data_IF_249139443266
#
_entry.id   IF_249139443266
#
_cell.length_a   1.000
_cell.length_b   1.000
_cell.length_c   1.000
_cell.angle_alpha   90.00
_cell.angle_beta   90.00
_cell.angle_gamma   90.00
#
_symmetry.space_group_name_H-M   'P 1'
#
loop_
_entity.id
_entity.type
_entity.pdbx_description
1 polymer ?
#
# COMPACT_ATOMS: atom_id res chain seq x y z
N UNK A 1 -135.02 59.88 42.54
CA UNK A 1 -133.42 60.11 42.73
C UNK A 1 -132.24 58.86 42.80
N UNK A 2 -133.15 57.72 42.80
CA UNK A 2 -132.44 56.63 43.23
C UNK A 2 -132.22 55.97 42.18
N UNK A 3 -132.42 56.04 40.73
CA UNK A 3 -132.00 54.93 39.95
C UNK A 3 -130.82 55.93 39.14
N UNK A 4 -130.02 56.86 39.44
CA UNK A 4 -128.90 57.59 38.59
C UNK A 4 -128.01 56.94 39.82
N UNK A 5 -127.86 56.49 40.59
CA UNK A 5 -127.01 56.06 41.44
C UNK A 5 -126.33 54.95 41.13
N UNK A 6 -126.85 54.07 40.95
CA UNK A 6 -127.17 52.14 40.77
C UNK A 6 -126.06 52.58 39.22
N UNK A 7 -126.91 53.16 38.40
CA UNK A 7 -126.22 53.14 37.43
C UNK A 7 -124.51 53.54 36.97
N UNK A 8 -124.41 54.56 37.93
CA UNK A 8 -122.90 55.23 38.02
C UNK A 8 -122.33 54.11 39.16
N UNK A 9 -122.78 53.31 39.69
CA UNK A 9 -122.22 52.35 40.34
C UNK A 9 -121.62 51.53 39.78
N UNK A 10 -122.66 50.70 38.82
CA UNK A 10 -122.23 50.17 38.04
C UNK A 10 -121.36 50.18 36.68
N UNK A 11 -121.29 51.71 36.16
CA UNK A 11 -120.25 51.96 34.88
C UNK A 11 -119.11 52.19 35.78
N UNK A 12 -118.58 52.53 37.07
CA UNK A 12 -117.20 52.39 37.60
C UNK A 12 -117.12 51.40 38.24
N UNK A 13 -118.01 50.09 38.58
CA UNK A 13 -117.14 48.87 39.02
C UNK A 13 -116.69 47.94 37.41
N UNK A 14 -117.69 48.70 36.59
CA UNK A 14 -117.09 47.79 34.50
C UNK A 14 -115.89 48.50 34.10
N UNK A 15 -116.06 49.73 35.14
CA UNK A 15 -114.39 50.53 34.44
C UNK A 15 -113.19 49.97 35.74
N UNK A 16 -113.24 49.89 36.72
CA UNK A 16 -112.76 49.23 37.55
C UNK A 16 -112.20 47.93 36.65
N UNK A 17 -113.12 47.43 36.37
CA UNK A 17 -112.98 45.82 36.24
C UNK A 17 -112.32 45.60 34.58
N UNK A 18 -112.34 46.24 34.13
CA UNK A 18 -111.76 46.68 32.41
C UNK A 18 -110.19 46.84 32.78
N UNK A 19 -109.87 48.50 34.09
CA UNK A 19 -108.88 48.91 34.15
C UNK A 19 -108.22 48.03 34.79
N UNK A 20 -108.71 47.24 35.54
CA UNK A 20 -107.86 45.92 36.20
C UNK A 20 -107.40 44.45 35.38
N UNK A 21 -108.28 44.52 34.94
CA UNK A 21 -107.68 43.36 33.95
C UNK A 21 -107.11 44.10 32.66
N UNK A 22 -106.82 45.39 32.14
CA UNK A 22 -106.24 45.89 31.41
C UNK A 22 -104.41 45.96 32.30
N UNK A 23 -104.41 46.27 32.93
CA UNK A 23 -103.46 46.44 34.57
C UNK A 23 -103.17 44.77 34.26
N UNK A 24 -103.35 44.01 35.13
CA UNK A 24 -103.01 42.35 34.63
C UNK A 24 -102.84 42.01 33.32
N UNK A 25 -103.25 42.35 32.49
CA UNK A 25 -102.78 42.20 31.45
C UNK A 25 -101.48 42.47 30.89
N UNK A 26 -101.10 43.78 31.23
CA UNK A 26 -100.12 44.56 30.75
C UNK A 26 -98.79 44.14 31.53
N UNK A 27 -98.93 43.97 33.18
CA UNK A 27 -98.22 43.15 33.78
C UNK A 27 -97.78 41.72 33.65
N UNK A 28 -99.09 40.64 32.55
CA UNK A 28 -98.58 39.69 32.19
C UNK A 28 -97.70 39.21 30.97
N UNK A 29 -98.09 40.84 30.06
CA UNK A 29 -97.07 41.10 28.83
C UNK A 29 -95.82 41.74 28.77
N UNK A 30 -95.93 42.29 30.20
CA UNK A 30 -94.24 42.82 30.57
C UNK A 30 -93.52 41.75 31.29
N UNK A 31 -94.03 41.08 32.20
CA UNK A 31 -93.51 39.84 32.74
C UNK A 31 -93.21 38.77 31.53
N UNK A 32 -93.99 38.79 30.55
CA UNK A 32 -93.80 37.78 29.41
C UNK A 32 -92.35 38.14 28.60
N UNK A 33 -92.55 39.28 28.48
CA UNK A 33 -91.41 40.19 27.56
C UNK A 33 -90.15 40.06 28.47
N UNK A 34 -90.36 40.33 29.66
CA UNK A 34 -88.75 40.38 30.71
C UNK A 34 -88.12 38.90 30.94
N UNK A 35 -89.29 37.54 30.73
CA UNK A 35 -88.98 36.65 30.78
C UNK A 35 -87.76 35.91 29.13
N UNK A 36 -89.07 36.60 28.31
CA UNK A 36 -88.33 36.30 26.46
C UNK A 36 -86.87 37.13 26.85
N UNK A 37 -86.80 37.97 26.57
CA UNK A 37 -85.47 38.65 27.22
C UNK A 37 -84.60 37.57 28.01
N UNK A 38 -84.85 37.53 29.21
CA UNK A 38 -83.81 36.84 30.08
C UNK A 38 -83.53 35.49 29.75
N UNK A 39 -84.52 34.64 29.04
CA UNK A 39 -83.93 33.02 27.96
C UNK A 39 -82.68 34.12 27.19
N UNK A 40 -83.83 35.03 26.22
CA UNK A 40 -82.22 35.42 25.15
C UNK A 40 -80.81 35.71 25.74
N UNK A 41 -81.00 36.22 26.75
CA UNK A 41 -80.04 36.96 27.06
C UNK A 41 -78.69 35.35 27.78
N UNK A 42 -79.51 34.58 28.45
CA UNK A 42 -79.04 33.10 29.10
C UNK A 42 -78.22 32.41 27.77
N UNK A 43 -79.42 32.31 26.56
CA UNK A 43 -78.88 31.85 25.27
C UNK A 43 -77.63 32.23 24.87
N UNK A 44 -77.26 33.64 25.13
CA UNK A 44 -76.00 34.12 24.66
C UNK A 44 -75.35 34.04 25.31
N UNK A 45 -75.35 34.30 26.48
CA UNK A 45 -74.46 33.80 27.62
C UNK A 45 -73.57 32.31 27.38
N UNK A 46 -74.42 31.63 27.22
CA UNK A 46 -74.05 30.12 27.33
C UNK A 46 -73.75 29.91 25.46
N UNK A 47 -73.99 30.71 24.47
CA UNK A 47 -73.71 30.57 23.42
C UNK A 47 -71.90 31.07 23.11
N UNK A 48 -72.06 32.25 24.06
CA UNK A 48 -70.63 32.62 24.30
C UNK A 48 -68.99 32.11 24.87
N UNK A 49 -70.03 31.25 26.81
CA UNK A 49 -69.31 30.31 27.12
C UNK A 49 -68.85 29.20 26.46
N UNK A 50 -69.64 28.74 25.21
CA UNK A 50 -69.28 27.56 24.31
C UNK A 50 -68.40 27.97 23.34
N UNK A 51 -68.20 28.83 22.99
CA UNK A 51 -67.17 29.72 22.19
C UNK A 51 -65.76 29.78 22.56
N UNK A 52 -65.90 30.01 24.00
CA UNK A 52 -65.12 30.67 24.45
C UNK A 52 -64.19 29.46 25.25
N UNK A 53 -64.97 28.50 25.41
CA UNK A 53 -64.69 26.84 26.14
C UNK A 53 -63.84 26.19 24.55
N UNK A 54 -64.75 26.51 23.70
CA UNK A 54 -64.11 25.72 21.84
C UNK A 54 -63.04 26.88 21.84
N UNK A 55 -62.76 27.72 21.81
CA UNK A 55 -61.27 28.96 21.61
C UNK A 55 -59.91 28.35 22.80
N UNK A 56 -60.00 28.08 23.88
CA UNK A 56 -59.43 27.73 24.75
C UNK A 56 -59.45 25.81 24.74
N UNK A 57 -59.83 25.20 24.04
CA UNK A 57 -59.89 24.07 23.64
C UNK A 57 -58.54 24.06 22.55
N UNK A 58 -58.99 24.87 21.22
CA UNK A 58 -58.31 25.10 20.27
C UNK A 58 -56.83 25.16 20.34
N UNK A 59 -56.90 26.65 21.54
CA UNK A 59 -55.69 26.93 22.03
C UNK A 59 -54.17 26.17 22.54
N UNK A 60 -55.11 25.01 23.67
CA UNK A 60 -54.67 24.36 24.31
C UNK A 60 -53.92 23.17 23.47
N UNK A 61 -54.70 22.43 22.34
CA UNK A 61 -53.97 21.33 21.58
C UNK A 61 -53.36 22.39 20.62
N UNK A 62 -53.45 23.17 19.47
CA UNK A 62 -52.42 23.95 19.10
C UNK A 62 -50.52 24.16 19.85
N UNK A 63 -51.03 24.41 21.31
CA UNK A 63 -49.92 24.29 22.00
C UNK A 63 -49.10 23.01 22.22
N UNK A 64 -49.95 21.89 22.52
CA UNK A 64 -49.78 20.33 22.48
C UNK A 64 -48.74 20.37 21.18
N UNK A 65 -49.75 20.20 19.99
CA UNK A 65 -48.82 20.16 18.52
C UNK A 65 -47.28 20.24 18.40
N UNK A 66 -46.94 22.07 19.40
CA UNK A 66 -45.80 22.44 19.20
C UNK A 66 -44.79 22.59 19.92
N UNK A 67 -45.48 21.93 21.05
CA UNK A 67 -44.66 21.03 22.06
C UNK A 67 -43.83 19.63 21.74
N UNK A 68 -45.01 18.98 21.08
CA UNK A 68 -44.37 17.51 20.54
C UNK A 68 -43.26 18.13 19.42
N UNK A 69 -44.09 19.06 18.20
CA UNK A 69 -43.22 18.98 17.02
C UNK A 69 -41.83 19.50 17.60
N UNK A 70 -41.82 20.12 18.50
CA UNK A 70 -40.43 21.02 19.32
C UNK A 70 -39.37 19.64 19.96
N UNK A 71 -40.49 18.74 20.89
CA UNK A 71 -39.54 17.61 20.83
C UNK A 71 -39.03 16.74 20.30
N UNK A 72 -39.60 16.57 19.26
CA UNK A 72 -39.38 15.65 17.98
C UNK A 72 -38.01 16.71 17.11
N UNK A 73 -38.17 18.01 17.22
CA UNK A 73 -36.99 18.30 16.05
C UNK A 73 -35.64 18.42 17.34
N UNK A 74 -35.88 18.57 18.41
CA UNK A 74 -34.52 18.84 19.48
C UNK A 74 -34.21 17.34 19.35
N UNK A 75 -34.84 16.29 19.53
CA UNK A 75 -34.99 14.47 19.60
C UNK A 75 -33.92 14.40 18.23
N UNK A 76 -34.18 14.87 17.10
CA UNK A 76 -33.46 14.38 15.59
C UNK A 76 -31.94 15.25 16.02
N UNK A 77 -32.15 16.34 15.81
CA UNK A 77 -31.13 17.14 16.30
C UNK A 77 -29.96 16.77 16.97
N UNK A 78 -30.77 16.23 18.21
CA UNK A 78 -29.67 15.18 19.41
C UNK A 78 -28.74 14.57 18.34
N UNK A 79 -29.58 13.27 18.05
CA UNK A 79 -29.64 12.10 17.29
C UNK A 79 -28.40 12.80 16.20
N UNK A 80 -28.35 13.66 15.29
CA UNK A 80 -27.58 13.87 14.58
C UNK A 80 -26.18 14.52 14.85
N UNK A 81 -26.41 15.25 15.65
CA UNK A 81 -25.00 16.14 16.59
C UNK A 81 -24.26 14.79 17.03
N UNK A 82 -24.87 13.87 17.45
CA UNK A 82 -23.90 12.96 18.18
C UNK A 82 -23.78 12.00 17.31
N UNK A 83 -24.16 11.64 15.84
CA UNK A 83 -23.73 10.71 14.51
C UNK A 83 -22.45 11.54 14.37
N UNK A 84 -22.69 12.71 13.94
CA UNK A 84 -21.57 13.70 13.62
C UNK A 84 -20.33 13.83 14.53
N UNK A 85 -20.36 13.77 15.72
CA UNK A 85 -19.21 14.07 16.63
C UNK A 85 -19.00 12.64 16.32
N UNK A 86 -19.27 11.61 17.04
CA UNK A 86 -19.05 10.01 16.81
C UNK A 86 -18.14 9.98 15.65
N UNK A 87 -18.68 10.55 14.28
CA UNK A 87 -17.98 10.23 12.72
C UNK A 87 -16.33 11.26 12.61
N UNK A 88 -16.72 12.23 13.43
CA UNK A 88 -15.74 13.16 13.42
C UNK A 88 -14.21 12.81 14.62
N UNK A 89 -14.66 11.77 16.15
CA UNK A 89 -13.80 11.50 16.59
C UNK A 89 -13.51 10.25 15.66
N UNK A 90 -14.00 9.59 14.82
CA UNK A 90 -13.70 8.10 13.91
C UNK A 90 -12.27 8.50 12.69
N UNK A 91 -12.76 9.95 12.43
CA UNK A 91 -12.09 10.36 11.69
C UNK A 91 -10.82 10.74 12.15
N UNK A 92 -11.13 11.70 13.22
CA UNK A 92 -9.37 11.78 14.11
C UNK A 92 -8.46 10.57 14.13
N UNK A 93 -9.27 9.63 15.35
CA UNK A 93 -8.74 8.98 14.96
C UNK A 93 -7.71 7.82 14.07
N UNK A 94 -8.54 7.97 12.74
CA UNK A 94 -7.54 7.87 11.66
C UNK A 94 -7.09 8.14 10.97
N UNK A 95 -6.75 9.83 11.07
CA UNK A 95 -6.00 10.46 10.86
C UNK A 95 -4.86 10.42 11.59
N UNK A 96 -4.95 10.65 13.04
CA UNK A 96 -3.96 9.91 14.28
C UNK A 96 -3.08 8.80 13.59
N UNK A 97 -3.68 7.92 13.38
CA UNK A 97 -3.09 6.63 12.64
C UNK A 97 -2.52 6.35 11.28
N UNK A 98 -3.07 7.50 10.56
CA UNK A 98 -2.09 7.51 9.03
C UNK A 98 -0.98 8.29 9.42
N UNK A 99 -0.58 9.04 10.72
CA UNK A 99 0.64 9.96 10.49
C UNK A 99 1.58 9.14 11.11
N UNK A 100 1.37 8.50 12.61
CA UNK A 100 2.02 7.61 13.30
C UNK A 100 2.78 6.81 12.03
N UNK A 101 1.69 6.16 11.40
CA UNK A 101 1.92 4.94 10.24
C UNK A 101 3.40 5.13 9.71
N UNK A 102 2.66 6.97 8.68
CA UNK A 102 3.04 7.13 7.78
C UNK A 102 4.86 8.11 8.42
N UNK A 103 4.51 8.40 9.84
CA UNK A 103 6.19 8.64 10.12
C UNK A 103 7.00 7.82 10.39
N UNK A 104 6.49 5.97 11.03
CA UNK A 104 6.96 5.48 11.42
C UNK A 104 7.41 5.13 9.70
N UNK A 105 6.62 4.65 8.58
CA UNK A 105 6.96 4.44 7.32
C UNK A 105 8.50 5.09 6.63
N UNK A 106 8.34 6.57 6.67
CA UNK A 106 9.40 7.28 6.30
C UNK A 106 10.87 7.46 7.14
N UNK A 107 10.94 6.86 8.66
CA UNK A 107 11.70 6.33 9.21
C UNK A 107 12.47 5.13 8.56
N UNK A 108 11.74 4.44 8.86
CA UNK A 108 12.08 2.77 8.16
C UNK A 108 13.05 2.80 6.96
N UNK A 109 12.35 3.71 5.70
CA UNK A 109 12.77 3.74 4.79
C UNK A 109 13.81 4.89 4.49
N UNK A 110 14.01 5.66 5.84
CA UNK A 110 15.33 6.47 5.66
C UNK A 110 16.70 5.21 6.11
N UNK A 111 16.02 4.52 7.20
CA UNK A 111 17.35 3.73 6.99
C UNK A 111 17.33 2.63 6.89
N UNK A 112 16.68 1.99 5.70
CA UNK A 112 16.80 1.19 4.37
C UNK A 112 17.90 2.40 3.76
N UNK A 113 17.41 3.23 3.25
CA UNK A 113 18.47 4.01 2.36
C UNK A 113 20.20 4.37 2.74
N UNK A 114 20.03 4.18 3.98
CA UNK A 114 21.57 3.90 4.84
C UNK A 114 21.86 3.23 4.53
N UNK A 115 21.51 1.67 4.96
CA UNK A 115 21.29 0.42 4.56
C UNK A 115 22.15 0.24 3.41
N UNK A 116 21.59 0.58 2.39
CA UNK A 116 21.43 0.46 0.87
C UNK A 116 22.80 0.99 0.79
N UNK A 117 23.31 2.39 1.06
CA UNK A 117 24.78 3.14 0.75
C UNK A 117 25.42 2.30 1.48
N UNK A 118 25.32 1.60 2.55
CA UNK A 118 26.16 1.07 3.07
C UNK A 118 26.84 -0.87 2.42
N UNK A 119 25.79 -0.93 1.80
CA UNK A 119 25.72 -2.02 0.99
C UNK A 119 26.42 -1.76 -0.38
N UNK A 120 26.09 -0.90 -1.15
CA UNK A 120 26.34 -0.04 -2.19
C UNK A 120 28.06 0.01 -2.42
N UNK A 121 28.52 0.43 -0.93
CA UNK A 121 29.98 0.63 -1.02
C UNK A 121 31.00 -0.69 -1.00
N UNK A 122 30.14 -1.55 -0.44
CA UNK A 122 31.27 -3.04 -0.58
C UNK A 122 31.01 -3.55 -1.80
N UNK A 123 30.11 -2.94 -2.81
CA UNK A 123 30.60 -3.70 -4.35
C UNK A 123 31.26 -2.32 -4.82
N UNK A 124 32.32 -2.96 -5.58
CA UNK A 124 33.58 -2.23 -6.22
C UNK A 124 32.30 -1.57 -7.81
N UNK A 125 33.31 -0.02 -7.47
CA UNK A 125 32.55 0.68 -8.68
C UNK A 125 33.70 1.55 -9.45
N UNK A 126 34.75 0.89 -9.19
CA UNK A 126 35.85 1.36 -9.90
C UNK A 126 36.61 -0.39 -10.78
N UNK A 127 36.70 -0.37 -12.07
CA UNK A 127 36.82 -1.58 -12.20
C UNK A 127 38.91 -1.58 -12.63
N UNK A 128 39.35 -3.00 -12.71
CA UNK A 128 40.81 -3.31 -12.37
C UNK A 128 41.31 -2.26 -14.12
N UNK A 129 42.47 -1.58 -14.32
CA UNK A 129 43.27 -1.49 -15.36
C UNK A 129 44.14 -2.33 -15.37
N UNK A 130 44.45 -3.64 -16.17
CA UNK A 130 45.48 -4.07 -16.67
C UNK A 130 45.29 -4.01 -18.19
N UNK A 131 46.34 -4.05 -18.93
CA UNK A 131 46.04 -4.15 -20.19
C UNK A 131 45.76 -5.59 -21.14
N UNK A 132 44.86 -5.02 -22.14
CA UNK A 132 44.24 -6.90 -22.63
C UNK A 132 43.09 -6.96 -21.77
N UNK A 133 42.93 -6.55 -20.59
CA UNK A 133 41.65 -6.38 -20.05
C UNK A 133 40.74 -5.33 -20.09
N UNK A 134 39.06 -5.78 -20.78
CA UNK A 134 38.11 -5.25 -20.90
C UNK A 134 37.06 -5.75 -19.61
N UNK A 135 36.73 -4.72 -18.31
CA UNK A 135 35.81 -5.65 -17.25
C UNK A 135 34.70 -4.67 -16.98
N UNK A 136 33.48 -5.18 -17.12
CA UNK A 136 32.69 -4.12 -16.45
C UNK A 136 31.23 -4.67 -16.06
N UNK A 137 31.17 -4.10 -14.58
CA UNK A 137 30.03 -4.91 -14.04
C UNK A 137 28.92 -3.80 -13.36
N UNK A 138 27.56 -4.30 -13.14
CA UNK A 138 26.36 -3.45 -13.19
C UNK A 138 25.33 -4.10 -12.13
N UNK A 139 24.98 -3.39 -10.71
CA UNK A 139 23.76 -4.66 -9.96
C UNK A 139 23.20 -3.22 -9.89
N UNK A 140 21.92 -3.44 -9.89
CA UNK A 140 20.71 -2.66 -9.73
C UNK A 140 19.38 -3.31 -8.66
N UNK A 141 19.39 -3.07 -7.56
CA UNK A 141 18.84 -3.38 -6.81
C UNK A 141 16.71 -3.77 -6.76
N UNK A 142 16.04 -4.44 -6.59
CA UNK A 142 14.91 -4.65 -6.93
C UNK A 142 14.38 -3.92 -6.14
N UNK A 143 15.24 -3.55 -4.67
CA UNK A 143 14.10 -2.96 -3.62
C UNK A 143 15.28 -2.15 -2.56
N UNK A 144 15.38 -1.70 -1.85
CA UNK A 144 16.37 -0.49 -1.17
C UNK A 144 17.29 -1.38 -0.84
N UNK A 145 17.28 -2.64 -0.20
CA UNK A 145 19.06 -3.83 -0.23
C UNK A 145 18.07 -4.92 -1.33
N UNK A 146 19.46 -5.36 -1.63
CA UNK A 146 19.32 -6.54 -2.24
C UNK A 146 19.77 -7.69 -1.81
N UNK A 147 19.85 -8.94 -2.27
CA UNK A 147 20.87 -9.96 -1.83
C UNK A 147 22.12 -10.72 -3.08
N UNK A 148 21.94 -9.78 -4.29
CA UNK A 148 23.30 -9.91 -5.19
C UNK A 148 24.49 -9.32 -4.69
N UNK A 149 25.48 -9.98 -5.32
CA UNK A 149 26.56 -9.61 -5.22
C UNK A 149 27.68 -9.62 -6.37
N UNK A 150 28.52 -8.82 -6.62
CA UNK A 150 29.70 -9.39 -7.41
C UNK A 150 31.11 -8.63 -6.68
N UNK A 151 31.76 -8.97 -6.90
CA UNK A 151 33.07 -8.77 -6.60
C UNK A 151 34.36 -9.28 -7.53
N UNK A 152 35.73 -8.79 -7.29
CA UNK A 152 37.21 -8.75 -7.80
C UNK A 152 37.81 -8.75 -7.29
N UNK A 153 39.59 -9.08 -7.47
CA UNK A 153 40.35 -8.98 -6.56
C UNK A 153 41.48 -9.60 -8.34
N UNK A 154 42.53 -8.50 -8.30
CA UNK A 154 43.57 -8.16 -9.04
C UNK A 154 44.85 -8.41 -8.34
N UNK A 155 45.18 -9.49 -8.74
CA UNK A 155 46.49 -10.16 -7.85
C UNK A 155 47.53 -10.02 -8.74
N UNK A 156 48.65 -9.12 -9.33
CA UNK A 156 49.32 -9.50 -10.73
C UNK A 156 48.83 -9.83 -11.58
N UNK A 157 48.85 -11.01 -12.47
CA UNK A 157 48.27 -11.45 -13.81
C UNK A 157 47.27 -12.35 -13.86
N UNK A 158 46.68 -12.55 -12.19
CA UNK A 158 45.17 -13.28 -11.94
C UNK A 158 44.10 -12.19 -11.45
N UNK A 159 43.00 -12.62 -12.05
CA UNK A 159 41.86 -11.79 -11.92
C UNK A 159 41.10 -12.80 -11.40
N UNK A 160 40.59 -12.46 -9.83
CA UNK A 160 39.85 -13.22 -9.01
C UNK A 160 38.32 -12.07 -9.51
N UNK A 161 37.14 -13.41 -10.18
CA UNK A 161 35.50 -12.78 -9.48
C UNK A 161 34.66 -13.61 -9.26
N UNK A 162 33.88 -12.89 -8.41
CA UNK A 162 32.55 -13.66 -8.01
C UNK A 162 31.21 -12.82 -8.60
N UNK A 163 30.54 -13.69 -9.23
CA UNK A 163 29.10 -12.74 -8.96
C UNK A 163 28.06 -14.18 -8.33
N UNK A 164 27.09 -13.74 -7.42
CA UNK A 164 26.16 -14.21 -7.09
C UNK A 164 25.18 -14.16 -6.51
N UNK A 165 23.84 -14.49 -6.22
CA UNK A 165 22.77 -14.06 -5.49
C UNK A 165 22.24 -15.11 -4.48
N UNK A 166 21.35 -14.13 -3.48
CA UNK A 166 21.51 -14.64 -2.05
C UNK A 166 20.04 -15.34 -2.17
N UNK A 167 19.71 -16.08 -1.44
CA UNK A 167 17.90 -16.73 -1.24
C UNK A 167 17.35 -15.76 -0.50
N UNK A 168 16.01 -15.29 -0.98
CA UNK A 168 15.32 -14.31 -0.45
C UNK A 168 15.64 -12.99 -0.62
N UNK A 169 14.91 -11.99 0.05
CA UNK A 169 15.01 -10.15 -0.23
C UNK A 169 15.53 -9.56 0.76
N UNK A 170 15.70 -8.51 0.95
CA UNK A 170 15.73 -7.67 2.14
C UNK A 170 16.84 -7.61 3.04
N UNK A 171 16.96 -7.20 4.19
CA UNK A 171 17.78 -7.32 5.04
C UNK A 171 17.96 -8.12 5.58
N UNK A 172 17.94 -9.33 5.81
CA UNK A 172 18.34 -10.53 5.84
C UNK A 172 19.10 -10.84 5.06
N UNK A 173 19.09 -10.96 3.75
CA UNK A 173 19.71 -11.26 2.17
C UNK A 173 20.35 -10.31 2.17
N UNK A 174 20.98 -8.96 2.08
CA UNK A 174 21.50 -8.19 2.18
C UNK A 174 22.82 -8.28 3.81
N UNK A 175 22.76 -9.00 4.35
CA UNK A 175 23.68 -9.13 5.64
C UNK A 175 24.28 -10.48 5.07
N UNK A 176 23.68 -11.67 4.83
CA UNK A 176 24.00 -12.59 4.09
C UNK A 176 25.02 -12.52 2.95
N UNK A 177 24.87 -11.71 1.92
CA UNK A 177 25.13 -10.87 0.86
C UNK A 177 27.01 -10.19 1.20
N UNK A 178 27.00 -9.45 2.05
CA UNK A 178 28.16 -8.59 3.14
C UNK A 178 28.91 -9.68 3.42
N UNK A 179 28.28 -10.94 4.25
CA UNK A 179 29.21 -12.10 4.94
C UNK A 179 30.25 -12.86 3.39
N UNK A 180 29.53 -13.20 2.83
CA UNK A 180 29.67 -14.15 1.15
C UNK A 180 30.86 -13.08 0.85
N UNK A 181 30.62 -11.84 0.12
CA UNK A 181 31.66 -10.97 -0.08
C UNK A 181 32.71 -10.58 0.29
N UNK A 182 32.54 -10.43 1.81
CA UNK A 182 34.06 -10.63 2.85
C UNK A 182 35.02 -11.48 2.72
N UNK A 183 34.10 -13.12 2.71
CA UNK A 183 34.71 -13.96 2.62
C UNK A 183 35.64 -14.18 1.36
N UNK A 184 34.72 -13.94 0.25
CA UNK A 184 35.01 -14.16 -0.92
C UNK A 184 36.26 -13.43 -1.21
N UNK A 185 36.73 -12.20 -0.73
CA UNK A 185 37.74 -11.26 -0.60
C UNK A 185 38.83 -11.31 0.05
N UNK A 186 38.93 -12.27 0.89
CA UNK A 186 39.71 -12.39 2.18
C UNK A 186 40.35 -13.77 1.57
N UNK A 187 39.93 -14.87 1.03
CA UNK A 187 40.21 -15.84 0.60
C UNK A 187 40.71 -15.99 -0.40
N UNK A 188 40.42 -15.04 -1.61
CA UNK A 188 40.91 -14.96 -2.71
C UNK A 188 42.22 -14.20 -3.10
N UNK A 189 42.45 -13.48 -1.51
CA UNK A 189 43.61 -12.43 -1.10
C UNK A 189 44.91 -13.27 -1.13
N UNK A 190 44.58 -14.70 -0.24
CA UNK A 190 45.55 -16.42 0.31
C UNK A 190 45.71 -17.20 -1.50
N UNK A 191 45.31 -16.37 -2.57
CA UNK A 191 45.79 -17.12 -3.49
C UNK A 191 45.29 -18.22 -3.69
N UNK A 192 43.64 -19.14 -3.08
CA UNK A 192 42.80 -20.34 -3.26
C UNK A 192 42.22 -20.71 -4.37
N UNK A 193 42.27 -21.84 -4.98
CA UNK A 193 41.47 -21.77 -6.31
C UNK A 193 39.91 -21.53 -5.45
N UNK A 194 39.18 -21.30 -7.15
CA UNK A 194 37.78 -21.04 -6.76
C UNK A 194 36.64 -22.15 -6.46
N UNK A 195 37.29 -23.30 -6.33
CA UNK A 195 36.32 -24.29 -5.46
C UNK A 195 36.48 -24.61 -4.39
N UNK A 196 37.94 -24.56 -3.69
CA UNK A 196 38.22 -24.09 -2.50
C UNK A 196 37.79 -23.14 -1.86
N UNK A 197 38.23 -21.86 -2.37
CA UNK A 197 36.94 -20.84 -1.73
C UNK A 197 35.70 -21.23 -1.77
N UNK A 198 34.72 -21.70 -2.40
CA UNK A 198 33.71 -21.95 -2.25
C UNK A 198 33.04 -23.07 -1.20
N UNK A 199 34.27 -24.26 -0.82
CA UNK A 199 33.77 -24.79 0.43
C UNK A 199 34.32 -24.11 1.82
N UNK A 200 35.28 -23.23 1.22
CA UNK A 200 35.61 -22.07 2.37
C UNK A 200 34.43 -21.54 3.23
N UNK A 201 33.95 -20.35 2.05
CA UNK A 201 32.57 -20.22 2.75
C UNK A 201 31.58 -20.80 3.02
N UNK A 202 31.17 -21.70 1.90
CA UNK A 202 30.22 -23.00 2.45
C UNK A 202 30.22 -23.45 4.37
N UNK A 203 31.51 -23.56 4.58
CA UNK A 203 31.56 -24.10 6.24
C UNK A 203 31.55 -22.70 7.12
N UNK A 204 31.75 -21.58 6.30
CA UNK A 204 31.95 -20.60 7.09
C UNK A 204 29.89 -19.92 7.16
N UNK A 205 29.36 -20.24 6.57
CA UNK A 205 28.03 -19.84 5.99
C UNK A 205 27.24 -20.68 6.35
N UNK A 206 27.30 -22.05 6.44
CA UNK A 206 26.23 -23.08 6.81
C UNK A 206 26.25 -23.46 8.43
N UNK A 207 25.60 -24.12 8.71
CA UNK A 207 25.96 -24.45 10.21
C UNK A 207 24.82 -23.78 11.41
N UNK A 208 24.62 -24.28 12.65
CA UNK A 208 23.58 -23.79 13.66
C UNK A 208 23.31 -22.35 13.61
N UNK A 209 24.39 -21.54 12.81
CA UNK A 209 24.27 -20.12 13.22
C UNK A 209 23.47 -19.42 11.77
N UNK A 210 23.33 -20.16 11.02
CA UNK A 210 22.25 -20.04 9.53
C UNK A 210 20.72 -20.31 10.01
N UNK A 211 20.53 -19.57 11.23
CA UNK A 211 18.70 -19.74 11.60
C UNK A 211 17.56 -19.12 10.19
N UNK A 212 18.28 -18.82 9.43
CA UNK A 212 17.36 -18.46 8.12
C UNK A 212 17.40 -19.38 7.35
N UNK A 213 18.34 -20.34 7.19
CA UNK A 213 18.80 -21.50 6.10
C UNK A 213 18.51 -20.35 5.27
N UNK A 214 19.66 -19.45 4.98
CA UNK A 214 19.89 -19.01 4.29
C UNK A 214 20.92 -19.83 2.87
N UNK A 215 21.15 -19.16 1.84
CA UNK A 215 22.02 -19.91 1.05
C UNK A 215 22.42 -18.66 0.00
N UNK A 216 23.57 -18.81 -0.97
CA UNK A 216 24.11 -18.11 -1.79
C UNK A 216 23.81 -18.50 -3.09
N UNK A 217 23.77 -18.59 -4.46
CA UNK A 217 24.47 -19.21 -5.86
C UNK A 217 25.36 -18.24 -5.92
N UNK A 218 26.35 -19.07 -6.62
CA UNK A 218 27.72 -18.12 -6.99
C UNK A 218 28.66 -18.96 -8.04
N UNK A 219 28.87 -17.72 -8.96
CA UNK A 219 30.00 -17.81 -9.84
C UNK A 219 31.16 -17.36 -9.75
N UNK A 220 32.47 -18.07 -9.24
CA UNK A 220 33.66 -18.21 -8.81
C UNK A 220 34.40 -18.03 -9.58
N UNK A 221 35.16 -17.34 -10.49
CA UNK A 221 36.03 -17.52 -11.53
C UNK A 221 38.04 -16.87 -11.10
N UNK A 222 38.79 -17.65 -11.67
CA UNK A 222 39.88 -17.27 -11.55
C UNK A 222 40.53 -17.28 -12.58
N UNK A 223 40.79 -16.14 -13.53
CA UNK A 223 41.19 -15.35 -14.21
C UNK A 223 42.79 -15.53 -14.72
N UNK A 224 43.58 -16.11 -15.23
CA UNK A 224 45.20 -15.45 -15.73
C UNK A 224 45.09 -14.59 -17.20
N UNK A 225 45.48 -13.75 -16.74
CA UNK A 225 45.28 -12.48 -17.93
C UNK A 225 46.16 -12.66 -19.01
N UNK A 226 47.42 -13.52 -18.67
CA UNK A 226 48.24 -13.69 -19.85
C UNK A 226 48.16 -14.67 -20.95
N UNK A 227 47.34 -16.10 -20.23
CA UNK A 227 47.13 -16.80 -20.83
C UNK A 227 45.22 -17.39 -21.51
N UNK A 228 44.96 -16.13 -20.91
CA UNK A 228 43.17 -16.59 -20.94
C UNK A 228 42.63 -17.64 -20.10
N UNK A 229 43.24 -18.75 -19.48
CA UNK A 229 43.43 -19.63 -19.19
C UNK A 229 41.79 -19.22 -17.60
N UNK A 230 40.73 -19.71 -17.72
CA UNK A 230 39.89 -19.45 -16.62
C UNK A 230 39.16 -20.72 -15.34
N UNK A 231 40.10 -20.56 -14.43
CA UNK A 231 39.06 -21.77 -13.47
C UNK A 231 38.51 -21.17 -13.09
N UNK A 232 37.20 -22.02 -12.84
CA UNK A 232 35.87 -22.06 -12.12
C UNK A 232 35.46 -22.90 -11.31
N UNK A 233 34.43 -22.20 -10.59
CA UNK A 233 33.17 -23.19 -9.52
C UNK A 233 31.72 -22.42 -10.06
N UNK A 234 30.83 -23.11 -10.42
CA UNK A 234 30.01 -22.92 -10.39
C UNK A 234 29.02 -23.60 -8.98
N UNK A 235 28.66 -22.46 -8.46
CA UNK A 235 27.67 -23.29 -7.06
C UNK A 235 26.33 -22.89 -6.81
N UNK A 236 25.96 -23.67 -8.08
CA UNK A 236 24.06 -23.65 -8.20
C UNK A 236 23.53 -22.31 -8.85
N UNK A 237 24.95 -21.62 -9.29
CA UNK A 237 24.36 -19.95 -9.61
C UNK A 237 24.45 -20.43 -11.11
N UNK A 238 23.28 -19.47 -12.11
CA UNK A 238 22.90 -19.20 -13.98
C UNK A 238 24.36 -19.69 -14.38
N UNK A 239 24.28 -20.46 -15.72
CA UNK A 239 24.83 -21.03 -16.75
C UNK A 239 25.73 -18.98 -17.01
N UNK A 240 26.82 -19.24 -16.80
CA UNK A 240 27.57 -17.65 -18.05
C UNK A 240 27.64 -18.45 -19.12
N UNK A 241 27.05 -16.81 -20.51
CA UNK A 241 27.28 -17.41 -21.56
C UNK A 241 28.84 -17.04 -21.78
N UNK A 242 29.22 -17.66 -22.74
CA UNK A 242 31.02 -17.85 -23.16
C UNK A 242 30.38 -17.34 -24.60
N UNK A 243 30.69 -16.05 -24.81
CA UNK A 243 30.61 -15.68 -26.28
C UNK A 243 31.98 -15.80 -27.28
N UNK A 244 31.58 -15.93 -28.65
CA UNK A 244 32.76 -16.25 -29.56
C UNK A 244 32.52 -17.63 -30.01
N UNK A 245 33.05 -18.39 -31.04
CA UNK A 245 32.19 -19.75 -31.30
C UNK A 245 31.88 -19.92 -33.13
N UNK A 246 31.77 -20.84 -33.16
CA UNK A 246 30.82 -21.07 -34.55
C UNK A 246 29.47 -20.14 -34.52
N UNK A 247 29.36 -20.43 -33.21
CA UNK A 247 27.27 -19.49 -33.09
C UNK A 247 26.99 -18.70 -32.43
N UNK A 248 28.73 -17.53 -32.25
CA UNK A 248 28.36 -16.60 -31.38
C UNK A 248 28.08 -16.42 -30.24
N UNK A 249 28.16 -17.62 -29.53
CA UNK A 249 28.45 -18.19 -28.04
C UNK A 249 27.07 -18.90 -27.51
N UNK A 250 27.44 -19.59 -26.51
CA UNK A 250 26.29 -20.34 -25.77
C UNK A 250 27.11 -20.56 -24.29
N UNK A 251 25.90 -21.13 -23.96
CA UNK A 251 25.93 -21.13 -22.11
C UNK A 251 27.42 -22.04 -22.10
N UNK A 252 27.80 -22.02 -20.73
CA UNK A 252 29.27 -22.71 -20.31
C UNK A 252 28.36 -24.29 -19.79
N UNK A 253 28.77 -25.13 -20.27
CA UNK A 253 28.45 -26.80 -19.57
C UNK A 253 28.79 -26.85 -18.36
N UNK A 254 28.18 -27.02 -17.17
CA UNK A 254 29.54 -27.14 -16.00
C UNK A 254 28.76 -28.58 -14.93
N UNK A 255 29.93 -29.11 -13.93
CA UNK A 255 29.44 -29.74 -13.82
C UNK A 255 28.48 -29.16 -12.21
N UNK A 256 27.36 -30.35 -12.27
CA UNK A 256 26.84 -29.62 -10.82
C UNK A 256 27.19 -29.63 -9.72
N UNK A 257 26.99 -28.23 -8.33
CA UNK A 257 27.50 -28.10 -7.57
C UNK A 257 26.26 -27.49 -7.09
N UNK A 258 25.82 -27.72 -5.52
CA UNK A 258 24.93 -27.29 -5.00
C UNK A 258 25.37 -25.53 -4.58
N UNK A 259 24.35 -25.26 -3.98
CA UNK A 259 24.56 -23.63 -3.93
C UNK A 259 25.39 -23.55 -2.23
N UNK A 260 25.80 -22.39 -1.89
CA UNK A 260 27.02 -22.34 -0.86
C UNK A 260 25.88 -21.78 0.53
N UNK A 261 26.03 -22.66 1.53
CA UNK A 261 25.38 -22.43 2.84
C UNK A 261 24.16 -23.11 3.15
N UNK A 262 23.98 -24.08 2.56
CA UNK A 262 23.01 -24.93 2.32
C UNK A 262 23.22 -26.10 3.71
N UNK A 263 24.34 -26.96 3.21
CA UNK A 263 24.90 -27.56 4.33
C UNK A 263 26.32 -27.32 4.55
N UNK A 264 27.10 -27.58 5.88
CA UNK A 264 28.55 -28.19 5.96
C UNK A 264 29.05 -28.86 5.50
N UNK A 265 30.50 -29.01 5.08
CA UNK A 265 30.97 -29.76 4.47
C UNK A 265 30.79 -31.01 2.85
N UNK A 266 29.97 -29.70 2.34
CA UNK A 266 29.71 -30.10 0.88
C UNK A 266 31.68 -29.30 0.43
N UNK A 267 32.00 -30.61 -0.24
CA UNK A 267 33.14 -30.37 -1.39
C UNK A 267 32.99 -29.88 -2.35
N UNK A 268 32.78 -28.90 -3.15
CA UNK A 268 32.61 -28.21 -3.98
C UNK A 268 33.89 -28.44 -5.44
N UNK A 269 33.66 -29.05 -6.60
CA UNK A 269 33.85 -29.51 -7.72
C UNK A 269 34.54 -28.00 -8.26
N UNK A 270 35.71 -27.67 -9.46
CA UNK A 270 35.77 -26.65 -9.98
C UNK A 270 36.12 -27.45 -11.39
N UNK A 271 36.12 -26.16 -12.58
CA UNK A 271 36.32 -26.86 -13.53
C UNK A 271 37.31 -25.46 -14.42
N UNK A 272 37.83 -25.70 -15.42
CA UNK A 272 38.83 -25.06 -16.00
C UNK A 272 38.27 -24.97 -17.76
N UNK A 273 38.98 -23.75 -18.02
CA UNK A 273 38.61 -23.11 -19.78
C UNK A 273 40.01 -23.09 -20.57
N UNK A 274 41.14 -23.91 -21.07
CA UNK A 274 41.84 -23.71 -21.28
C UNK A 274 42.62 -22.08 -21.62
N UNK A 275 41.18 -21.44 -22.26
CA UNK A 275 41.38 -20.19 -23.06
C UNK A 275 40.05 -18.79 -23.34
N UNK A 276 40.04 -18.44 -22.74
CA UNK A 276 38.95 -17.40 -23.21
C UNK A 276 39.18 -16.03 -23.71
N UNK A 277 40.89 -16.11 -24.02
CA UNK A 277 40.39 -14.85 -25.39
C UNK A 277 40.14 -14.52 -26.46
N UNK A 278 39.92 -13.10 -26.81
CA UNK A 278 39.16 -12.88 -28.37
C UNK A 278 37.33 -13.40 -27.58
N UNK A 279 36.83 -14.03 -26.21
CA UNK A 279 35.54 -14.68 -26.02
C UNK A 279 35.06 -13.81 -24.78
N UNK A 280 34.06 -13.07 -25.06
CA UNK A 280 33.89 -12.19 -23.51
C UNK A 280 32.72 -13.70 -23.17
N UNK A 281 33.12 -13.33 -21.25
CA UNK A 281 32.46 -14.05 -20.68
C UNK A 281 31.50 -13.08 -20.22
N UNK A 282 30.23 -13.54 -19.82
CA UNK A 282 29.15 -12.79 -19.55
C UNK A 282 28.47 -13.55 -18.19
N UNK A 283 28.72 -12.92 -16.73
CA UNK A 283 27.56 -13.60 -16.02
C UNK A 283 26.79 -12.54 -15.35
N UNK A 284 25.80 -13.33 -15.22
CA UNK A 284 25.00 -12.80 -14.70
C UNK A 284 23.99 -13.43 -13.31
N UNK A 285 22.81 -12.64 -13.13
CA UNK A 285 21.75 -13.25 -11.93
C UNK A 285 20.29 -13.34 -12.79
N UNK A 286 19.63 -14.50 -11.90
CA UNK A 286 18.05 -14.71 -12.61
C UNK A 286 17.46 -13.23 -12.62
N UNK A 287 17.52 -12.58 -11.86
CA UNK A 287 16.94 -11.17 -12.13
C UNK A 287 16.86 -10.40 -13.78
N UNK A 288 17.99 -11.31 -14.50
CA UNK A 288 18.02 -10.97 -15.68
C UNK A 288 17.07 -11.50 -16.88
N UNK A 289 16.89 -12.84 -16.66
CA UNK A 289 16.49 -14.07 -17.72
C UNK A 289 14.74 -13.99 -17.18
N UNK A 290 14.53 -13.74 -15.87
CA UNK A 290 13.15 -13.61 -15.45
C UNK A 290 12.77 -12.55 -15.05
N UNK A 291 13.39 -11.11 -15.94
CA UNK A 291 12.83 -9.81 -15.64
C UNK A 291 11.35 -10.25 -16.42
N UNK A 292 10.27 -9.51 -15.67
CA UNK A 292 8.93 -9.93 -16.26
C UNK A 292 8.28 -8.96 -16.81
N UNK A 293 7.42 -8.60 -18.01
CA UNK A 293 6.80 -8.09 -18.69
C UNK A 293 5.43 -7.53 -17.40
N UNK A 294 4.51 -6.32 -18.11
CA UNK A 294 3.08 -6.42 -17.42
C UNK A 294 2.50 -7.59 -17.98
N UNK A 295 2.27 -8.68 -18.91
CA UNK A 295 1.97 -9.64 -18.70
C UNK A 295 2.37 -11.20 -18.65
N UNK A 296 3.49 -10.77 -16.82
CA UNK A 296 4.07 -11.87 -16.93
C UNK A 296 4.73 -12.62 -17.96
N UNK A 297 5.35 -12.13 -18.44
CA UNK A 297 6.14 -13.39 -19.68
C UNK A 297 7.53 -12.63 -19.15
N UNK A 298 8.61 -13.16 -18.96
CA UNK A 298 10.26 -13.33 -18.95
C UNK A 298 11.10 -12.99 -19.81
N UNK A 299 11.79 -12.53 -19.68
CA UNK A 299 12.79 -12.20 -21.16
C UNK A 299 13.24 -13.38 -21.60
N UNK A 300 13.79 -14.30 -20.42
CA UNK A 300 14.38 -15.36 -21.46
C UNK A 300 15.73 -15.93 -21.75
N UNK A 301 15.89 -17.15 -21.17
CA UNK A 301 17.52 -17.38 -22.03
C UNK A 301 17.43 -17.41 -23.18
N UNK A 302 16.63 -17.86 -24.15
CA UNK A 302 16.89 -17.72 -25.79
C UNK A 302 16.87 -16.24 -26.21
N UNK A 303 16.03 -15.23 -25.42
CA UNK A 303 16.37 -13.65 -26.08
C UNK A 303 17.75 -13.51 -25.57
N UNK A 304 18.49 -13.72 -24.33
CA UNK A 304 19.52 -13.34 -23.83
C UNK A 304 20.80 -13.79 -24.79
N UNK A 305 20.44 -14.72 -25.10
CA UNK A 305 21.58 -15.89 -25.75
C UNK A 305 22.01 -15.08 -27.48
N UNK A 306 20.24 -14.75 -27.79
CA UNK A 306 20.03 -13.97 -28.87
C UNK A 306 20.71 -12.56 -28.88
N UNK A 307 20.29 -12.03 -28.28
CA UNK A 307 21.13 -10.47 -27.79
C UNK A 307 22.81 -10.91 -27.90
N UNK A 308 23.16 -11.66 -27.18
CA UNK A 308 25.03 -11.70 -27.03
C UNK A 308 25.45 -12.55 -28.26
N UNK A 309 25.10 -13.48 -28.88
CA UNK A 309 25.13 -13.67 -30.06
C UNK A 309 25.18 -12.84 -31.67
N UNK A 310 24.17 -11.81 -31.39
CA UNK A 310 24.12 -10.63 -32.25
C UNK A 310 24.73 -9.51 -32.30
N UNK A 311 25.64 -9.39 -30.72
CA UNK A 311 25.83 -8.20 -30.07
C UNK A 311 27.51 -8.28 -30.77
N UNK A 312 27.74 -7.04 -31.44
CA UNK A 312 29.27 -6.71 -32.22
C UNK A 312 29.64 -5.48 -30.89
N UNK A 313 29.72 -5.80 -29.87
CA UNK A 313 29.94 -4.50 -29.51
C UNK A 313 31.62 -4.24 -28.95
N UNK A 314 31.76 -2.93 -28.49
CA UNK A 314 33.31 -2.93 -28.65
C UNK A 314 33.75 -3.00 -26.97
N UNK A 315 33.22 -3.06 -26.17
CA UNK A 315 33.81 -3.23 -24.91
C UNK A 315 32.58 -3.85 -23.99
N UNK A 316 33.03 -4.57 -22.83
CA UNK A 316 32.24 -4.65 -21.56
C UNK A 316 31.05 -3.69 -21.51
N UNK A 317 31.23 -2.66 -21.50
CA UNK A 317 30.48 -1.79 -20.76
C UNK A 317 28.92 -1.40 -21.69
N UNK A 318 29.74 -1.93 -22.92
CA UNK A 318 28.41 -1.12 -23.68
C UNK A 318 27.46 -2.47 -23.98
N UNK A 319 28.13 -3.84 -23.62
CA UNK A 319 27.40 -4.84 -23.94
C UNK A 319 26.35 -5.22 -22.10
N UNK A 320 26.85 -4.17 -21.36
CA UNK A 320 25.64 -4.60 -19.97
C UNK A 320 24.67 -3.48 -19.90
N UNK A 321 25.30 -2.09 -20.83
CA UNK A 321 23.92 -1.12 -20.92
C UNK A 321 23.32 -1.34 -21.93
N UNK A 322 23.93 -1.76 -23.31
CA UNK A 322 22.77 -2.06 -24.19
C UNK A 322 21.75 -3.08 -23.68
N UNK A 323 21.60 -4.43 -23.10
CA UNK A 323 21.26 -5.36 -22.57
C UNK A 323 20.65 -5.29 -21.41
N UNK A 324 20.73 -3.76 -20.38
CA UNK A 324 20.49 -3.31 -19.59
C UNK A 324 18.62 -2.30 -20.25
N UNK A 325 19.29 -1.84 -21.71
CA UNK A 325 18.21 -1.02 -22.01
C UNK A 325 17.27 -2.16 -22.59
N UNK A 326 17.91 -3.10 -23.23
CA UNK A 326 16.65 -4.22 -23.54
C UNK A 326 16.08 -4.87 -22.85
N UNK A 327 16.64 -5.60 -21.20
CA UNK A 327 15.52 -5.87 -20.30
C UNK A 327 14.21 -4.47 -20.12
N UNK A 328 14.79 -3.46 -20.04
CA UNK A 328 13.96 -2.63 -19.53
C UNK A 328 12.85 -1.97 -20.74
N UNK A 329 12.91 -2.02 -21.80
CA UNK A 329 12.19 -2.23 -22.67
C UNK A 329 11.12 -3.34 -23.04
N UNK A 330 11.87 -4.84 -22.21
CA UNK A 330 11.11 -5.36 -21.91
C UNK A 330 10.18 -5.59 -20.86
N UNK A 331 10.53 -5.07 -20.11
CA UNK A 331 9.40 -4.42 -18.70
C UNK A 331 8.59 -3.90 -18.75
N UNK A 332 8.76 -2.48 -20.01
CA UNK A 332 7.71 -1.96 -20.27
C UNK A 332 7.33 -1.15 -19.34
N UNK A 333 7.44 -1.33 -17.92
CA UNK A 333 7.23 0.10 -17.30
C UNK A 333 7.10 -1.26 -15.88
N UNK A 334 6.73 -2.46 -15.69
CA UNK A 334 6.56 -3.30 -14.70
C UNK A 334 7.41 -3.12 -14.10
N UNK A 335 7.38 -3.05 -12.46
CA UNK A 335 8.06 -3.13 -11.38
C UNK A 335 9.58 -4.16 -11.43
N UNK A 336 10.52 -4.09 -11.10
CA UNK A 336 11.78 -5.43 -10.84
C UNK A 336 11.26 -6.41 -9.84
N UNK A 337 11.22 -7.30 -10.34
CA UNK A 337 10.61 -8.66 -9.66
C UNK A 337 11.54 -9.10 -8.65
N UNK A 338 13.12 -8.77 -9.09
CA UNK A 338 14.64 -8.92 -8.79
C UNK A 338 15.87 -8.33 -9.00
N UNK A 339 16.71 -8.26 -8.21
CA UNK A 339 17.99 -7.94 -8.13
C UNK A 339 18.50 -8.21 -9.98
N UNK A 340 19.06 -6.93 -10.44
CA UNK A 340 19.69 -7.37 -11.78
C UNK A 340 20.80 -6.98 -11.74
N UNK A 341 22.05 -8.16 -11.39
CA UNK A 341 23.45 -8.41 -11.71
C UNK A 341 23.84 -8.65 -12.72
N UNK A 342 25.10 -8.19 -13.47
CA UNK A 342 25.88 -8.66 -14.81
C UNK A 342 26.91 -8.49 -14.75
N UNK A 343 27.73 -9.29 -15.07
CA UNK A 343 29.57 -8.56 -15.78
C UNK A 343 29.54 -9.20 -16.90
N UNK A 344 30.49 -8.54 -17.03
CA UNK A 344 31.31 -8.89 -18.89
C UNK A 344 32.79 -8.69 -18.26
N UNK A 345 33.46 -9.80 -19.16
CA UNK A 345 34.76 -9.82 -19.34
C UNK A 345 35.45 -10.08 -20.61
N UNK A 346 36.12 -9.46 -20.84
CA UNK A 346 36.80 -9.28 -22.06
C UNK A 346 38.51 -9.33 -22.21
N UNK A 347 38.77 -10.81 -22.63
CA UNK A 347 40.73 -10.44 -22.50
C UNK A 347 41.05 -10.65 -23.75
N UNK A 348 42.30 -10.10 -24.18
CA UNK A 348 42.65 -9.76 -25.65
C UNK A 348 43.98 -9.88 -26.05
#
# INVERSE_FOLDING_TARGET
MLGQRDSINHTARQICDVLDSAIINNKHLSASELHSIHVRDMEIVEAEAKSARQRQIYTAVLVLVLIVAFSIYTIYRRRAEHKLRKAHEALQEAYDQLEETTTIKERMESELRIARDIQMSMVPCLFPVYPGLDMYASMMPAREVGGDLYGYLLAGNKLYFALGDVSGKGVPASLFMAQATRLFQTLAKQGMMPAEICTRINDALSGEDNQGNMFVTMFMGLLDLETGHLWFCNAGHNPPVLGGGEHGGDFIQMLPNFPIGIMPGLEFQGEEIESIKGRPLFVYTDGLNEAENPAHEQFGDDRLLSFLRNCHLESARQVIETITEDVEKHRNGAEPNDDLTMMCLMVH
#
